data_IF_518305255727
#
_entry.id   IF_518305255727
#
_cell.length_a   1.000
_cell.length_b   1.000
_cell.length_c   1.000
_cell.angle_alpha   90.00
_cell.angle_beta   90.00
_cell.angle_gamma   90.00
#
_symmetry.space_group_name_H-M   'P 1'
#
loop_
_entity.id
_entity.type
_entity.pdbx_description
1 polymer ?
#
# COMPACT_ATOMS: atom_id res chain seq x y z
N UNK A 1 25.03 -17.68 8.36
CA UNK A 1 24.57 -17.44 8.42
C UNK A 1 23.60 -18.02 7.82
N UNK A 2 22.76 -17.58 8.34
CA UNK A 2 22.02 -17.39 8.08
C UNK A 2 21.54 -17.29 7.77
N UNK A 3 21.18 -17.18 7.53
CA UNK A 3 20.19 -16.73 6.94
C UNK A 3 19.42 -16.84 6.96
N UNK A 4 18.79 -16.15 7.43
CA UNK A 4 16.94 -15.95 7.36
C UNK A 4 17.13 -15.50 6.62
N UNK A 5 16.18 -14.75 5.26
CA UNK A 5 15.45 -13.80 4.39
C UNK A 5 14.98 -12.86 5.17
N UNK A 6 15.83 -11.84 4.48
CA UNK A 6 15.27 -10.38 5.32
C UNK A 6 13.79 -10.54 5.34
N UNK A 7 12.86 -10.32 6.35
CA UNK A 7 11.80 -9.77 6.22
C UNK A 7 11.88 -8.60 5.23
N UNK A 8 10.20 -8.18 4.72
CA UNK A 8 9.88 -7.00 3.99
C UNK A 8 9.99 -5.76 4.89
N UNK A 9 10.36 -5.08 4.52
CA UNK A 9 10.52 -3.81 4.38
C UNK A 9 9.28 -2.76 5.42
N UNK A 10 9.20 -2.08 5.75
CA UNK A 10 7.95 -1.46 6.00
C UNK A 10 7.00 -0.85 4.59
N UNK A 11 8.18 -0.56 4.02
CA UNK A 11 7.93 0.21 2.75
C UNK A 11 7.82 -0.71 1.78
N UNK A 12 8.01 -2.07 1.48
CA UNK A 12 7.72 -2.98 1.00
C UNK A 12 6.24 -3.35 1.22
N UNK A 13 5.84 -3.89 2.53
CA UNK A 13 4.88 -3.82 2.96
C UNK A 13 3.46 -2.95 2.43
N UNK A 14 4.44 -1.61 2.43
CA UNK A 14 2.94 -0.76 2.66
C UNK A 14 2.86 -0.53 0.20
N UNK A 15 3.80 -0.87 0.13
CA UNK A 15 3.48 -0.91 -1.57
C UNK A 15 2.60 -1.95 -1.75
N UNK A 16 2.59 -3.46 -1.19
CA UNK A 16 1.65 -4.64 -1.40
C UNK A 16 0.82 -4.06 -1.02
N UNK A 17 -0.03 -3.31 -0.14
CA UNK A 17 -1.01 -2.95 0.04
C UNK A 17 -1.57 -2.02 -0.77
N UNK A 18 -0.77 -0.62 -1.13
CA UNK A 18 -0.87 -0.18 -2.39
C UNK A 18 -1.75 -1.64 -3.62
N UNK A 19 -0.46 -2.42 -4.24
CA UNK A 19 -0.98 -2.93 -5.12
C UNK A 19 -2.24 -3.74 -5.06
N UNK A 20 -2.79 -4.24 -3.73
CA UNK A 20 -3.85 -4.85 -3.84
C UNK A 20 -5.11 -3.67 -4.01
N UNK A 21 -5.24 -2.89 -3.92
CA UNK A 21 -5.89 -1.72 -4.21
C UNK A 21 -5.87 -1.82 -5.58
N UNK A 22 -4.45 -1.81 -6.13
CA UNK A 22 -4.72 -2.02 -7.72
C UNK A 22 -4.97 -2.67 -8.29
N UNK A 23 -4.68 -3.84 -7.37
CA UNK A 23 -5.52 -5.56 -8.24
C UNK A 23 -6.80 -5.36 -8.15
N UNK A 24 -7.82 -4.87 -6.83
CA UNK A 24 -9.43 -4.78 -7.15
C UNK A 24 -9.72 -3.14 -7.50
N UNK A 25 -8.80 -2.99 -8.51
CA UNK A 25 -9.29 -1.50 -9.29
C UNK A 25 -10.00 -0.15 -8.69
N UNK A 26 -8.79 -0.34 -7.63
CA UNK A 26 -9.77 1.02 -6.54
C UNK A 26 -9.19 2.48 -7.05
N UNK A 27 -10.13 2.62 -7.41
CA UNK A 27 -9.58 4.49 -7.68
C UNK A 27 -9.46 5.06 -6.64
N UNK A 28 -8.91 6.55 -6.65
CA UNK A 28 -8.20 7.53 -5.40
C UNK A 28 -9.70 7.91 -4.81
N UNK A 29 -9.82 7.66 -3.30
CA UNK A 29 -11.24 7.81 -2.66
C UNK A 29 -12.32 6.59 -2.74
N UNK A 30 -11.90 5.45 -2.95
CA UNK A 30 -11.96 4.17 -2.83
C UNK A 30 -11.84 3.89 -1.49
N UNK A 31 -12.24 2.78 -1.22
CA UNK A 31 -11.84 2.27 0.06
C UNK A 31 -11.92 0.51 -0.17
N UNK A 32 -11.04 -0.33 0.63
CA UNK A 32 -10.92 -1.64 0.62
C UNK A 32 -11.22 -1.85 2.61
N UNK A 33 -11.79 -3.06 2.87
CA UNK A 33 -11.78 -2.91 4.35
C UNK A 33 -10.35 -4.55 4.57
N UNK A 34 -10.27 -4.67 5.89
CA UNK A 34 -8.63 -5.22 6.58
C UNK A 34 -9.23 -6.97 5.66
N UNK A 35 -10.32 -7.23 5.98
CA UNK A 35 -10.45 -8.61 5.30
C UNK A 35 -10.07 -8.87 3.70
N UNK A 36 -9.91 -7.57 2.86
CA UNK A 36 -9.33 -7.62 1.12
C UNK A 36 -7.69 -7.33 1.20
N UNK A 37 -7.17 -8.03 2.48
CA UNK A 37 -5.58 -7.99 2.79
C UNK A 37 -5.55 -9.94 2.97
N UNK A 38 -6.27 -10.29 2.88
CA UNK A 38 -6.36 -11.48 3.22
C UNK A 38 -4.86 -12.35 3.70
N UNK A 39 -3.80 -11.80 2.42
CA UNK A 39 -2.49 -12.58 2.10
C UNK A 39 -1.80 -11.75 2.97
N UNK A 40 -2.06 -11.38 3.66
CA UNK A 40 -0.87 -9.59 4.21
C UNK A 40 -1.49 -10.41 5.77
N UNK A 41 -0.26 -10.92 6.43
CA UNK A 41 -0.59 -11.04 7.84
C UNK A 41 -0.65 -9.58 8.74
N UNK A 42 -0.89 -9.87 10.20
CA UNK A 42 -0.96 -9.22 10.73
C UNK A 42 0.03 -8.29 11.09
N UNK A 43 0.67 -8.88 11.75
CA UNK A 43 1.84 -7.96 11.88
C UNK A 43 2.93 -7.23 10.71
N UNK A 44 3.03 -7.53 9.87
CA UNK A 44 3.34 -6.49 8.60
C UNK A 44 2.09 -5.80 7.81
N UNK A 45 1.17 -6.29 7.95
CA UNK A 45 0.08 -5.58 7.71
C UNK A 45 -0.04 -4.15 8.41
N UNK A 46 0.35 -4.20 9.99
CA UNK A 46 0.21 -2.85 10.73
C UNK A 46 1.41 -2.17 10.48
N UNK A 47 2.45 -2.59 10.15
CA UNK A 47 3.76 -2.13 9.99
C UNK A 47 3.74 -1.36 8.26
N UNK A 48 3.11 -2.23 7.12
CA UNK A 48 2.77 -1.46 5.99
C UNK A 48 1.65 -0.21 5.98
N UNK A 49 0.46 -0.51 6.66
CA UNK A 49 -0.89 0.44 6.87
C UNK A 49 0.14 1.75 7.70
N UNK A 50 1.18 1.72 8.57
CA UNK A 50 1.74 2.30 8.98
C UNK A 50 2.24 3.62 8.72
N UNK A 51 3.32 2.59 7.41
CA UNK A 51 3.80 3.39 6.43
C UNK A 51 2.84 4.44 5.37
N UNK A 52 1.96 3.27 4.87
CA UNK A 52 1.70 4.10 3.78
C UNK A 52 0.45 5.02 4.42
N UNK A 53 0.10 5.15 5.73
CA UNK A 53 -0.50 6.38 6.28
C UNK A 53 0.52 7.48 6.39
N UNK A 54 1.76 7.19 7.42
CA UNK A 54 2.21 8.13 7.07
C UNK A 54 3.05 8.72 5.39
N UNK A 55 2.93 8.00 4.55
CA UNK A 55 3.02 8.66 3.33
C UNK A 55 1.75 9.21 2.93
N UNK A 56 1.01 9.31 2.98
CA UNK A 56 -0.35 9.79 2.80
C UNK A 56 -1.09 8.87 1.50
N UNK A 57 -0.67 8.54 1.54
CA UNK A 57 -0.88 6.94 0.70
C UNK A 57 -2.27 6.25 0.95
N UNK A 58 -2.67 6.38 2.13
CA UNK A 58 -4.12 5.74 2.73
C UNK A 58 -4.54 6.44 3.96
N UNK A 59 -5.77 6.48 3.74
CA UNK A 59 -6.40 7.18 5.48
C UNK A 59 -7.27 6.28 5.91
N UNK A 60 -7.35 6.15 7.48
CA UNK A 60 -8.06 5.34 8.09
C UNK A 60 -9.41 5.90 7.90
N UNK A 61 -10.75 4.71 8.22
CA UNK A 61 -11.64 5.79 7.90
C UNK A 61 -12.21 5.91 8.84
N UNK A 62 -13.02 7.11 9.09
CA UNK A 62 -13.12 7.66 10.46
C UNK A 62 -13.88 6.86 11.21
N UNK A 63 -14.63 6.42 11.15
CA UNK A 63 -15.74 5.77 12.07
C UNK A 63 -15.24 4.22 11.89
N UNK A 64 -14.62 3.31 10.83
CA UNK A 64 -14.42 2.35 11.13
C UNK A 64 -12.88 1.75 10.65
N UNK A 65 -12.28 1.32 11.56
CA UNK A 65 -10.81 1.39 12.00
C UNK A 65 -10.14 0.47 10.97
N UNK A 66 -11.23 -0.47 10.57
CA UNK A 66 -10.85 -1.37 9.44
C UNK A 66 -11.05 -1.09 8.18
N UNK A 67 -11.48 0.09 8.05
CA UNK A 67 -12.08 0.39 6.90
C UNK A 67 -10.53 1.48 6.17
N UNK A 68 -10.25 1.23 5.06
CA UNK A 68 -8.61 2.00 4.66
C UNK A 68 -9.14 2.54 3.23
N UNK A 69 -8.92 4.02 2.85
CA UNK A 69 -9.59 4.94 1.53
C UNK A 69 -7.97 5.44 0.95
N UNK A 70 -8.41 4.64 -0.38
CA UNK A 70 -6.80 5.15 -0.85
C UNK A 70 -6.96 6.34 -1.27
N UNK A 71 -5.60 7.70 -1.21
CA UNK A 71 -5.28 8.63 -1.36
C UNK A 71 -5.13 8.40 -2.79
N UNK A 72 -5.25 10.35 -3.32
CA UNK A 72 -4.79 10.45 -5.16
C UNK A 72 -3.16 10.45 -4.52
N UNK A 73 -2.80 10.34 -3.55
CA UNK A 73 -1.14 10.30 -3.66
C UNK A 73 -0.97 8.94 -3.31
N UNK A 74 -1.66 8.41 -2.92
CA UNK A 74 -1.35 6.44 -2.49
C UNK A 74 -1.85 5.80 -4.08
N UNK A 75 -3.01 6.23 -4.92
CA UNK A 75 -3.06 6.02 -6.13
C UNK A 75 -1.88 6.27 -7.22
N UNK A 76 -1.65 7.40 -7.22
CA UNK A 76 -0.43 7.50 -8.07
C UNK A 76 0.23 6.63 -7.97
N UNK A 77 1.03 6.40 -6.20
CA UNK A 77 2.17 5.88 -6.29
C UNK A 77 1.89 4.30 -6.22
N UNK A 78 0.84 4.00 -6.56
CA UNK A 78 1.00 2.20 -6.33
C UNK A 78 0.46 1.63 -7.94
N UNK A 79 0.06 2.75 -8.66
CA UNK A 79 0.22 2.34 -10.29
C UNK A 79 0.95 2.76 -10.89
N UNK A 80 2.22 3.57 -10.43
CA UNK A 80 3.42 3.65 -11.14
C UNK A 80 4.35 3.57 -10.59
N UNK A 81 4.47 3.00 -9.80
CA UNK A 81 6.17 2.54 -8.76
C UNK A 81 7.19 2.56 -9.58
N UNK A 82 6.80 1.80 -10.70
CA UNK A 82 8.48 1.69 -11.08
C UNK A 82 8.45 2.28 -12.86
N UNK A 83 6.78 2.57 -13.40
CA UNK A 83 6.93 3.89 -14.21
C UNK A 83 7.88 4.84 -14.46
N UNK A 84 7.64 5.19 -13.28
CA UNK A 84 8.30 6.45 -12.65
C UNK A 84 10.31 6.60 -13.12
N UNK A 85 10.36 5.09 -13.21
CA UNK A 85 11.58 5.74 -13.84
C UNK A 85 11.38 5.86 -14.97
N UNK A 86 10.82 5.13 -15.82
CA UNK A 86 10.56 5.25 -17.46
C UNK A 86 10.34 6.95 -17.68
N UNK A 87 9.12 7.52 -17.08
CA UNK A 87 8.69 8.50 -17.28
C UNK A 87 9.25 10.04 -17.14
N UNK A 88 11.04 9.41 -15.99
CA UNK A 88 12.09 10.46 -16.02
C UNK A 88 12.84 10.28 -17.30
N UNK A 89 12.72 9.36 -18.21
CA UNK A 89 13.15 9.60 -19.31
C UNK A 89 12.29 10.66 -20.37
N UNK A 90 13.59 11.45 -20.28
CA UNK A 90 13.03 12.37 -21.45
C UNK A 90 11.93 11.30 -22.77
N UNK A 91 11.60 12.12 -23.33
CA UNK A 91 10.44 11.65 -24.02
C UNK A 91 10.81 11.83 -25.44
#
# INVERSE_FOLDING_TARGET
MHAMPPRMSDEDVGRQILGIFMRYRIAAGGTLRRNNFFDVRDADFQRGLNFAIQNRWIKQHLRDRYTYQLTEIGFAAGWKPEVKAEEQKPA
#
